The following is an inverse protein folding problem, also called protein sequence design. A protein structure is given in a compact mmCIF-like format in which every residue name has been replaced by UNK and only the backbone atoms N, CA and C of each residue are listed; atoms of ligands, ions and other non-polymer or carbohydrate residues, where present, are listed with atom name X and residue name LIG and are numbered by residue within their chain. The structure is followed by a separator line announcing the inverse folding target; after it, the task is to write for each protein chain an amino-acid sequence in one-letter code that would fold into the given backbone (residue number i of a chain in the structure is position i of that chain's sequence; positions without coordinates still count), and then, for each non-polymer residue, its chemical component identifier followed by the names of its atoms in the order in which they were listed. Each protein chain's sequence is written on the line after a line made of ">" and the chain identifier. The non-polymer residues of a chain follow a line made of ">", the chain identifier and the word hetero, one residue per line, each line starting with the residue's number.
data_IF_845929575064
#
_entry.id   IF_845929575064
#
_cell.length_a   1.000
_cell.length_b   1.000
_cell.length_c   1.000
_cell.angle_alpha   90.00
_cell.angle_beta   90.00
_cell.angle_gamma   90.00
#
_symmetry.space_group_name_H-M   'P 1'
#
loop_
_entity.id
_entity.type
_entity.pdbx_description
1 polymer ?
#
# COMPACT_ATOMS: atom_id res chain seq x y z
N UNK A 1 9.97 -114.78 -20.43
CA UNK A 1 9.32 -115.66 -19.37
C UNK A 1 7.76 -116.02 -19.45
N UNK A 2 7.79 -116.97 -20.63
CA UNK A 2 7.20 -118.12 -20.68
C UNK A 2 6.36 -118.64 -19.84
N UNK A 3 5.40 -119.46 -20.48
CA UNK A 3 4.08 -120.49 -20.18
C UNK A 3 3.22 -119.72 -19.21
N UNK A 4 2.13 -119.44 -19.85
CA UNK A 4 0.76 -119.94 -19.18
C UNK A 4 -0.48 -119.90 -19.72
N UNK A 5 -0.46 -121.08 -20.27
CA UNK A 5 -1.38 -121.78 -21.46
C UNK A 5 -1.39 -123.35 -20.89
N UNK A 6 -1.29 -123.70 -19.96
CA UNK A 6 -1.94 -124.71 -19.64
C UNK A 6 -3.48 -124.81 -19.02
N UNK A 7 -4.32 -125.24 -20.48
CA UNK A 7 -6.00 -125.23 -19.63
C UNK A 7 -6.56 -126.23 -18.53
N UNK A 8 -6.27 -125.43 -17.29
CA UNK A 8 -6.61 -126.11 -16.12
C UNK A 8 -8.03 -126.05 -16.15
N UNK A 9 -8.66 -126.83 -17.31
CA UNK A 9 -10.31 -127.92 -17.38
C UNK A 9 -10.46 -128.33 -15.97
N UNK A 10 -10.94 -128.08 -14.98
CA UNK A 10 -11.67 -129.69 -14.02
C UNK A 10 -13.05 -129.72 -14.25
N UNK A 11 -13.35 -130.81 -14.58
CA UNK A 11 -14.53 -131.16 -14.72
C UNK A 11 -15.24 -131.76 -13.90
N UNK A 12 -16.57 -131.03 -13.26
CA UNK A 12 -17.17 -131.23 -12.55
C UNK A 12 -17.63 -132.55 -12.16
N UNK A 13 -17.65 -133.08 -10.97
CA UNK A 13 -17.88 -134.51 -10.67
C UNK A 13 -19.47 -134.73 -10.88
N UNK A 14 -20.31 -133.48 -10.65
CA UNK A 14 -21.80 -133.09 -10.02
C UNK A 14 -22.83 -133.51 -11.34
N UNK A 15 -22.32 -132.56 -12.63
CA UNK A 15 -22.89 -132.18 -13.60
C UNK A 15 -21.95 -132.38 -15.21
N UNK A 16 -20.86 -132.44 -14.72
CA UNK A 16 -19.89 -133.06 -16.20
C UNK A 16 -19.25 -131.47 -16.91
N UNK A 17 -20.09 -130.62 -16.51
CA UNK A 17 -19.07 -128.92 -17.21
C UNK A 17 -17.27 -128.93 -17.05
N UNK A 18 -16.95 -128.46 -17.26
CA UNK A 18 -15.79 -128.09 -17.84
C UNK A 18 -15.60 -126.14 -17.10
N UNK A 19 -15.28 -126.43 -15.89
CA UNK A 19 -14.64 -124.92 -15.23
C UNK A 19 -12.77 -124.86 -15.54
N UNK A 20 -13.18 -123.66 -16.12
CA UNK A 20 -12.00 -122.85 -16.56
C UNK A 20 -11.17 -121.93 -14.92
N UNK A 21 -10.86 -122.82 -14.35
CA UNK A 21 -10.00 -122.76 -13.02
C UNK A 21 -9.34 -121.08 -12.71
N UNK A 22 -8.47 -120.82 -14.20
CA UNK A 22 -7.66 -119.83 -14.01
C UNK A 22 -8.99 -118.60 -14.09
N UNK A 23 -9.91 -118.30 -15.50
CA UNK A 23 -10.57 -117.45 -15.46
C UNK A 23 -11.91 -117.12 -13.93
N UNK A 24 -11.98 -117.96 -13.18
CA UNK A 24 -12.81 -118.27 -11.81
C UNK A 24 -12.00 -117.49 -10.69
N UNK A 25 -10.94 -117.88 -10.88
CA UNK A 25 -9.83 -117.52 -9.70
C UNK A 25 -9.41 -115.85 -9.94
N UNK A 26 -9.04 -115.91 -11.08
CA UNK A 26 -8.66 -114.64 -11.79
C UNK A 26 -9.69 -112.74 -11.57
N UNK A 27 -11.18 -113.48 -12.28
CA UNK A 27 -12.21 -112.81 -11.59
C UNK A 27 -12.50 -112.66 -10.45
N UNK A 28 -12.16 -113.57 -9.27
CA UNK A 28 -12.12 -113.37 -7.69
C UNK A 28 -11.05 -113.12 -7.09
N UNK A 29 -10.03 -112.89 -7.72
CA UNK A 29 -9.10 -111.99 -7.35
C UNK A 29 -9.44 -110.34 -8.10
N UNK A 30 -9.52 -110.19 -8.91
CA UNK A 30 -10.11 -108.85 -9.95
C UNK A 30 -10.84 -108.41 -8.74
N UNK A 31 -12.00 -108.75 -8.58
CA UNK A 31 -13.55 -108.25 -7.55
C UNK A 31 -13.10 -107.83 -6.31
N UNK A 32 -12.19 -109.06 -5.75
CA UNK A 32 -11.53 -108.42 -4.20
C UNK A 32 -10.34 -107.28 -4.52
N UNK A 33 -9.39 -107.42 -5.66
CA UNK A 33 -8.98 -106.14 -5.66
C UNK A 33 -9.64 -104.47 -6.17
N UNK A 34 -11.01 -104.56 -6.94
CA UNK A 34 -11.77 -103.99 -7.10
C UNK A 34 -12.43 -103.24 -5.65
N UNK A 35 -12.81 -104.18 -4.81
CA UNK A 35 -13.54 -103.88 -3.62
C UNK A 35 -12.65 -103.31 -2.20
N UNK A 36 -10.75 -103.92 -2.52
CA UNK A 36 -10.50 -102.82 -1.90
C UNK A 36 -10.14 -101.76 -2.18
N UNK A 37 -9.72 -101.70 -3.28
CA UNK A 37 -9.28 -100.34 -4.29
C UNK A 37 -10.66 -98.84 -3.75
N UNK A 38 -11.87 -99.38 -4.06
CA UNK A 38 -13.18 -98.94 -3.48
C UNK A 38 -13.15 -98.44 -2.42
N UNK A 39 -12.66 -99.36 -1.59
CA UNK A 39 -12.81 -99.16 0.43
C UNK A 39 -11.60 -97.89 0.47
N UNK A 40 -10.21 -98.27 0.00
CA UNK A 40 -9.04 -97.44 -0.01
C UNK A 40 -9.72 -96.07 -0.65
N UNK A 41 -10.19 -95.72 -1.74
CA UNK A 41 -10.73 -94.35 -2.24
C UNK A 41 -11.87 -94.08 -1.47
N UNK A 42 -12.68 -94.50 -0.45
CA UNK A 42 -14.00 -93.94 -0.04
C UNK A 42 -12.75 -93.47 1.28
N UNK A 43 -12.03 -94.30 1.76
CA UNK A 43 -11.32 -94.16 3.32
C UNK A 43 -10.53 -92.76 2.91
N UNK A 44 -10.03 -92.59 1.63
CA UNK A 44 -9.23 -91.29 1.24
C UNK A 44 -9.73 -90.33 0.69
N UNK A 45 -11.00 -90.43 0.46
CA UNK A 45 -11.83 -89.20 0.03
C UNK A 45 -12.15 -88.38 1.31
N UNK A 46 -13.27 -89.49 2.06
CA UNK A 46 -13.60 -89.49 3.64
C UNK A 46 -12.17 -88.45 4.59
N UNK A 47 -10.76 -88.87 4.41
CA UNK A 47 -9.76 -88.48 5.20
C UNK A 47 -9.57 -87.03 4.53
N UNK A 48 -9.21 -86.80 3.36
CA UNK A 48 -9.65 -85.31 2.17
C UNK A 48 -10.53 -84.63 2.58
N UNK A 49 -11.85 -84.91 2.76
CA UNK A 49 -12.91 -84.06 3.52
C UNK A 49 -12.88 -83.77 4.82
N UNK A 50 -12.16 -84.67 5.35
CA UNK A 50 -12.06 -84.25 6.98
C UNK A 50 -10.67 -83.43 7.07
N UNK A 51 -10.04 -83.53 6.07
CA UNK A 51 -8.54 -82.35 6.32
C UNK A 51 -9.54 -81.31 5.96
N UNK A 52 -10.09 -80.97 4.95
CA UNK A 52 -10.70 -80.12 4.21
C UNK A 52 -11.59 -79.03 5.32
N UNK A 53 -12.18 -79.87 5.98
CA UNK A 53 -13.14 -79.41 7.05
C UNK A 53 -12.72 -78.17 7.80
N UNK A 54 -11.06 -78.78 8.49
CA UNK A 54 -10.17 -78.49 9.35
C UNK A 54 -9.62 -77.42 8.73
N UNK A 55 -9.19 -77.47 7.46
CA UNK A 55 -8.60 -76.40 7.21
C UNK A 55 -9.17 -75.28 6.59
N UNK A 56 -10.73 -75.33 6.42
CA UNK A 56 -11.61 -74.35 6.33
C UNK A 56 -11.77 -73.63 7.47
N UNK A 57 -11.92 -74.31 8.69
CA UNK A 57 -12.02 -73.68 9.93
C UNK A 57 -11.48 -73.05 10.25
N UNK A 58 -10.11 -73.43 10.14
CA UNK A 58 -8.96 -72.83 10.72
C UNK A 58 -8.55 -71.83 10.03
N UNK A 59 -8.99 -71.09 8.39
CA UNK A 59 -8.78 -70.27 7.18
C UNK A 59 -9.88 -69.45 8.23
N UNK A 60 -11.43 -69.58 8.64
CA UNK A 60 -11.89 -68.67 9.32
C UNK A 60 -11.75 -68.30 10.31
N UNK A 61 -11.26 -68.65 10.97
CA UNK A 61 -10.36 -68.97 12.35
C UNK A 61 -9.61 -67.69 12.11
N UNK A 62 -8.85 -68.16 11.44
CA UNK A 62 -7.35 -67.19 11.41
C UNK A 62 -8.34 -65.44 10.33
N UNK A 63 -8.80 -65.56 9.79
CA UNK A 63 -9.64 -64.44 8.77
C UNK A 63 -10.29 -63.82 10.08
N UNK A 64 -11.04 -64.06 10.92
CA UNK A 64 -11.94 -63.54 12.38
C UNK A 64 -10.72 -62.92 13.33
N UNK A 65 -9.67 -63.47 13.93
CA UNK A 65 -8.25 -63.05 14.64
C UNK A 65 -7.82 -61.91 13.57
N UNK A 66 -7.62 -62.10 12.24
CA UNK A 66 -6.81 -60.61 11.33
C UNK A 66 -7.86 -59.30 11.29
N UNK A 67 -9.56 -59.07 11.22
CA UNK A 67 -10.30 -58.90 11.52
C UNK A 67 -10.00 -57.96 12.88
N UNK A 68 -10.14 -58.85 14.17
CA UNK A 68 -10.34 -58.65 15.18
C UNK A 68 -8.29 -57.36 15.65
N UNK A 69 -7.40 -58.06 15.24
CA UNK A 69 -6.46 -57.69 15.63
C UNK A 69 -6.19 -55.64 14.41
N UNK A 70 -6.57 -56.22 13.64
CA UNK A 70 -6.87 -54.90 12.26
C UNK A 70 -7.77 -53.68 12.97
N UNK A 71 -8.60 -53.99 13.43
CA UNK A 71 -9.76 -53.39 14.51
C UNK A 71 -9.05 -52.52 15.66
N UNK A 72 -8.38 -53.59 16.59
CA UNK A 72 -7.50 -53.53 17.35
C UNK A 72 -6.46 -52.17 17.52
N UNK A 73 -5.65 -52.23 16.30
CA UNK A 73 -4.45 -51.85 15.61
C UNK A 73 -4.97 -50.01 15.42
N UNK A 74 -6.44 -50.47 14.62
CA UNK A 74 -6.89 -49.36 14.20
C UNK A 74 -7.41 -48.45 15.00
N UNK A 75 -7.95 -48.56 15.86
CA UNK A 75 -8.48 -47.97 17.09
C UNK A 75 -7.42 -47.48 18.29
N UNK A 76 -6.36 -48.62 18.37
CA UNK A 76 -4.48 -48.02 19.14
C UNK A 76 -4.07 -46.40 18.22
N UNK A 77 -4.16 -46.54 17.55
CA UNK A 77 -4.02 -45.68 16.11
C UNK A 77 -4.63 -44.47 16.23
N UNK A 78 -5.66 -44.52 16.62
CA UNK A 78 -6.73 -43.21 16.11
C UNK A 78 -6.72 -42.89 17.89
N UNK A 79 -6.43 -43.15 18.69
CA UNK A 79 -6.27 -43.12 20.32
C UNK A 79 -5.16 -42.01 20.11
N UNK A 80 -3.76 -42.84 19.84
CA UNK A 80 -3.17 -41.92 19.88
C UNK A 80 -3.15 -41.04 18.53
N UNK A 81 -3.18 -40.91 17.63
CA UNK A 81 -3.13 -39.55 16.68
C UNK A 81 -3.86 -38.19 17.46
N UNK A 82 -5.27 -38.84 17.83
CA UNK A 82 -5.81 -37.88 18.63
C UNK A 82 -5.33 -37.14 19.92
N UNK A 83 -4.26 -37.93 20.58
CA UNK A 83 -3.71 -37.12 21.53
C UNK A 83 -2.50 -36.52 21.06
N UNK A 84 -1.92 -37.16 20.09
CA UNK A 84 -0.51 -36.19 19.33
C UNK A 84 -1.24 -35.06 18.76
N UNK A 85 -2.46 -34.84 18.30
CA UNK A 85 -3.25 -33.58 17.40
C UNK A 85 -3.43 -32.51 19.22
N UNK A 86 -4.68 -33.32 20.06
CA UNK A 86 -4.34 -32.42 21.09
C UNK A 86 -3.21 -31.55 21.82
N UNK A 87 -1.71 -31.76 21.72
CA UNK A 87 -1.24 -31.84 22.29
C UNK A 87 -0.58 -30.44 21.30
N UNK A 88 -0.29 -31.13 20.16
CA UNK A 88 0.23 -29.95 19.22
C UNK A 88 -0.96 -28.99 18.84
N UNK A 89 -1.99 -28.85 19.04
CA UNK A 89 -3.04 -27.97 19.37
C UNK A 89 -2.96 -27.18 20.64
N UNK A 90 -2.59 -27.60 21.46
CA UNK A 90 -2.10 -27.01 22.74
C UNK A 90 -0.74 -26.04 22.91
N UNK A 91 -0.23 -26.86 21.98
CA UNK A 91 1.38 -26.20 21.99
C UNK A 91 1.60 -24.71 21.02
N UNK A 92 0.67 -25.28 19.44
CA UNK A 92 0.41 -23.97 18.97
C UNK A 92 -0.55 -22.83 19.83
N UNK A 93 -1.44 -23.36 20.64
CA UNK A 93 -1.97 -21.74 21.39
C UNK A 93 -0.98 -21.08 21.99
N UNK A 94 -0.32 -21.78 22.84
CA UNK A 94 0.54 -21.49 24.03
C UNK A 94 1.49 -20.62 22.97
N UNK A 95 2.28 -21.08 21.68
CA UNK A 95 2.68 -20.07 20.87
C UNK A 95 2.18 -19.12 20.30
N UNK A 96 0.87 -19.04 20.13
CA UNK A 96 0.33 -17.69 19.75
C UNK A 96 0.07 -16.93 20.57
N UNK A 97 -0.12 -17.03 22.13
CA UNK A 97 -0.45 -16.54 22.72
C UNK A 97 0.81 -15.81 23.37
N UNK A 98 1.87 -16.42 23.49
CA UNK A 98 3.14 -15.66 23.78
C UNK A 98 3.79 -14.78 22.85
N UNK A 99 3.78 -15.21 21.55
CA UNK A 99 4.16 -13.95 20.50
C UNK A 99 2.31 -13.03 20.79
N UNK A 100 2.06 -12.71 20.86
CA UNK A 100 0.95 -12.29 21.07
C UNK A 100 1.63 -11.06 22.22
N UNK A 101 1.30 -11.60 23.51
CA UNK A 101 2.46 -10.88 24.12
C UNK A 101 3.56 -10.14 23.95
N UNK A 102 4.56 -10.97 23.16
CA UNK A 102 6.14 -9.91 23.22
C UNK A 102 5.76 -9.29 22.14
N UNK A 103 5.02 -9.59 21.33
CA UNK A 103 4.17 -8.35 20.05
C UNK A 103 4.02 -6.88 20.83
N UNK A 104 2.70 -7.01 21.43
CA UNK A 104 2.34 -6.32 22.78
C UNK A 104 3.60 -5.41 23.40
N UNK A 105 3.96 -6.72 23.75
CA UNK A 105 4.91 -5.32 25.05
C UNK A 105 6.34 -4.97 23.99
N UNK A 106 6.38 -5.26 22.59
CA UNK A 106 7.49 -4.44 21.93
C UNK A 106 6.89 -3.16 21.58
N UNK A 107 5.65 -3.61 20.85
CA UNK A 107 5.23 -2.66 20.34
C UNK A 107 4.56 -1.34 21.32
N UNK A 108 4.33 -1.92 22.76
CA UNK A 108 3.90 -0.88 23.39
C UNK A 108 4.90 0.12 23.83
N UNK A 109 6.21 -0.88 24.31
CA UNK A 109 7.63 0.04 24.25
C UNK A 109 8.16 1.22 23.55
N UNK A 110 8.10 -0.12 22.17
CA UNK A 110 8.57 1.19 20.82
C UNK A 110 7.36 2.32 21.35
N UNK A 111 6.38 2.21 21.16
CA UNK A 111 5.43 3.39 20.99
C UNK A 111 5.12 4.80 21.99
N UNK A 112 5.52 4.29 23.33
CA UNK A 112 6.03 4.80 24.60
C UNK A 112 7.00 6.05 24.30
N UNK A 113 8.34 5.24 23.39
CA UNK A 113 9.14 6.17 23.52
C UNK A 113 9.41 6.95 22.38
N UNK A 114 8.82 6.99 21.42
CA UNK A 114 8.37 7.72 19.66
C UNK A 114 7.40 8.66 20.59
N UNK A 115 6.01 8.25 21.36
CA UNK A 115 5.56 9.15 22.04
C UNK A 115 6.11 10.44 23.33
N UNK A 116 7.02 9.21 23.84
CA UNK A 116 8.43 10.52 24.47
C UNK A 116 9.25 11.50 23.98
N UNK A 117 9.45 11.36 22.88
CA UNK A 117 10.11 11.94 21.96
C UNK A 117 9.40 12.75 20.91
N UNK A 118 8.50 12.40 20.60
CA UNK A 118 7.59 13.78 20.52
C UNK A 118 6.50 14.71 21.66
N UNK A 119 6.48 14.52 22.44
CA UNK A 119 6.25 15.34 23.16
C UNK A 119 7.65 16.09 23.81
N UNK A 120 8.91 15.65 23.65
CA UNK A 120 10.14 16.20 23.60
C UNK A 120 10.31 17.60 22.69
N UNK A 121 10.24 16.98 21.96
CA UNK A 121 10.20 17.93 20.67
C UNK A 121 8.90 19.10 20.23
N UNK A 122 7.94 18.44 20.95
CA UNK A 122 6.62 19.48 21.06
C UNK A 122 6.88 20.37 22.08
N UNK A 123 7.68 20.25 23.28
CA UNK A 123 7.79 21.35 24.01
C UNK A 123 8.94 22.19 23.94
N UNK A 124 10.04 21.49 23.23
CA UNK A 124 11.04 22.59 22.50
C UNK A 124 10.73 23.05 21.84
N UNK A 125 9.66 23.03 20.83
CA UNK A 125 9.11 23.96 19.56
C UNK A 125 8.39 24.86 20.34
N UNK A 126 7.59 24.60 21.26
CA UNK A 126 6.53 25.60 22.26
C UNK A 126 7.50 26.41 22.84
N UNK A 127 8.86 25.66 23.84
CA UNK A 127 9.81 27.47 23.94
C UNK A 127 10.09 27.59 23.07
N UNK A 128 10.88 27.49 21.82
CA UNK A 128 11.63 28.08 20.69
C UNK A 128 10.41 29.56 20.12
N UNK A 129 8.40 28.77 19.69
CA UNK A 129 8.29 29.72 19.62
C UNK A 129 7.39 30.65 20.85
N UNK A 130 7.45 30.72 22.05
CA UNK A 130 7.67 31.77 23.07
C UNK A 130 8.59 32.49 23.25
N UNK A 131 9.89 32.03 23.00
CA UNK A 131 10.91 33.24 22.66
C UNK A 131 9.86 33.88 21.71
N UNK A 132 10.53 33.20 20.47
CA UNK A 132 10.29 33.89 19.05
C UNK A 132 9.37 34.77 19.44
N UNK A 133 8.11 34.90 20.00
CA UNK A 133 7.08 35.66 20.56
C UNK A 133 7.53 36.80 20.97
N UNK A 134 8.06 36.26 22.09
CA UNK A 134 9.05 37.65 23.58
C UNK A 134 9.53 38.79 22.45
N UNK A 135 10.84 37.80 21.38
CA UNK A 135 11.80 38.87 21.05
C UNK A 135 10.70 39.81 19.69
N UNK A 136 9.98 39.27 18.97
CA UNK A 136 9.07 39.90 17.92
C UNK A 136 8.64 40.70 18.67
N UNK A 137 7.57 41.00 19.85
CA UNK A 137 6.78 41.83 20.43
C UNK A 137 8.06 43.12 21.26
N UNK A 138 9.35 42.75 21.63
CA UNK A 138 10.02 43.57 22.27
C UNK A 138 10.68 44.28 20.80
N UNK A 139 11.04 43.77 19.33
CA UNK A 139 11.41 44.31 18.50
C UNK A 139 10.18 45.17 18.08
N UNK A 140 8.39 44.95 17.65
CA UNK A 140 7.90 45.63 17.40
C UNK A 140 8.15 47.27 18.55
N UNK A 141 7.98 46.53 19.64
CA UNK A 141 8.05 47.88 20.83
C UNK A 141 9.16 48.84 20.39
N UNK A 142 10.78 48.19 20.47
CA UNK A 142 12.05 48.99 19.89
C UNK A 142 11.39 50.12 18.89
N UNK A 143 10.53 49.43 17.37
CA UNK A 143 10.52 50.00 16.62
C UNK A 143 9.84 51.17 16.43
N UNK A 144 8.41 51.06 17.62
CA UNK A 144 7.79 52.11 17.52
C UNK A 144 8.52 53.13 18.66
N UNK A 145 9.44 53.22 19.77
CA UNK A 145 10.13 53.81 20.29
C UNK A 145 10.68 54.49 19.90
N UNK A 146 11.99 53.79 18.58
CA UNK A 146 12.65 54.54 17.56
C UNK A 146 11.66 55.71 16.96
N UNK A 147 10.17 55.26 16.14
CA UNK A 147 9.76 56.12 15.27
C UNK A 147 9.14 57.60 16.16
N UNK A 148 8.91 57.39 17.61
CA UNK A 148 8.41 58.31 18.48
C UNK A 148 9.33 59.06 18.27
N UNK A 149 11.17 58.62 18.73
CA UNK A 149 11.95 59.32 19.14
C UNK A 149 12.70 60.34 17.91
N UNK A 150 12.65 59.96 16.49
CA UNK A 150 12.78 60.17 15.46
C UNK A 150 11.82 61.17 14.62
N UNK A 151 10.24 61.17 15.20
CA UNK A 151 9.56 62.22 15.32
C UNK A 151 9.55 63.43 15.82
N UNK A 152 10.32 63.29 17.30
CA UNK A 152 10.21 63.86 18.53
C UNK A 152 11.56 64.98 17.84
N UNK A 153 12.59 64.29 17.70
CA UNK A 153 13.90 64.93 17.06
C UNK A 153 13.67 65.59 15.54
N UNK A 154 12.52 65.41 14.76
CA UNK A 154 12.28 66.26 13.91
C UNK A 154 11.43 67.38 13.93
N UNK A 155 10.74 67.05 14.98
CA UNK A 155 10.08 68.29 15.35
C UNK A 155 11.28 69.36 16.31
N UNK A 156 11.79 69.07 16.97
CA UNK A 156 12.93 69.36 17.88
C UNK A 156 13.63 70.25 16.64
N UNK A 157 13.61 69.55 15.55
CA UNK A 157 15.04 70.40 14.54
C UNK A 157 14.30 71.60 13.73
N UNK A 158 12.63 71.05 13.29
CA UNK A 158 11.92 72.22 13.07
C UNK A 158 11.56 73.50 14.19
N UNK A 159 11.65 73.28 15.39
CA UNK A 159 11.07 74.51 15.98
C UNK A 159 12.62 75.48 16.21
N UNK A 160 13.90 74.58 16.27
CA UNK A 160 14.86 74.94 16.34
C UNK A 160 14.88 76.49 14.95
N UNK A 161 14.68 75.41 13.73
CA UNK A 161 15.44 75.63 12.54
C UNK A 161 13.70 77.41 12.17
N UNK A 162 12.87 76.80 13.48
CA UNK A 162 11.89 78.36 13.13
C UNK A 162 12.18 79.32 14.05
N UNK A 163 13.12 78.89 14.87
CA UNK A 163 13.23 79.97 15.87
C UNK A 163 14.79 80.94 15.02
N UNK A 164 15.48 79.90 14.42
CA UNK A 164 16.70 80.55 13.82
C UNK A 164 15.64 81.31 12.73
N UNK A 165 15.19 81.45 11.86
CA UNK A 165 14.13 81.86 10.97
C UNK A 165 13.33 83.36 11.53
N UNK A 166 13.25 83.24 12.37
CA UNK A 166 12.23 84.35 13.29
C UNK A 166 13.30 85.21 13.74
N UNK A 167 14.46 85.15 14.12
CA UNK A 167 15.38 85.56 14.52
C UNK A 167 16.00 86.54 13.58
N UNK A 168 16.41 85.74 12.33
CA UNK A 168 17.30 86.55 10.98
C UNK A 168 15.89 86.98 10.44
N UNK A 169 14.60 87.16 10.96
CA UNK A 169 13.77 87.86 9.96
C UNK A 169 13.89 88.84 11.07
N UNK A 170 13.46 89.42 12.29
CA UNK A 170 13.58 90.23 13.47
C UNK A 170 14.95 91.17 13.07
N UNK A 171 16.19 90.25 13.15
CA UNK A 171 17.55 91.30 12.67
C UNK A 171 17.21 91.97 11.00
N UNK A 172 16.68 91.29 10.30
CA UNK A 172 16.85 92.34 8.55
C UNK A 172 15.36 93.06 8.90
N UNK A 173 14.29 92.34 9.74
CA UNK A 173 13.43 94.01 10.24
C UNK A 173 13.87 95.22 10.70
N UNK A 174 15.03 94.97 11.73
CA UNK A 174 15.52 95.78 12.47
C UNK A 174 16.71 96.60 11.22
N UNK A 175 17.26 95.61 10.42
CA UNK A 175 18.38 96.47 9.54
C UNK A 175 17.71 97.00 8.41
N UNK A 176 16.10 96.72 8.27
CA UNK A 176 15.50 97.72 7.13
C UNK A 176 14.78 99.00 8.03
N UNK A 177 14.31 98.58 9.00
CA UNK A 177 13.90 99.95 9.72
C UNK A 177 15.10 101.11 10.22
N UNK A 178 16.63 100.57 10.40
CA UNK A 178 17.87 101.16 10.55
C UNK A 178 18.38 101.94 8.93
N UNK A 179 18.16 101.22 7.65
CA UNK A 179 18.30 101.61 6.75
C UNK A 179 17.42 102.46 6.25
N UNK A 180 15.89 102.31 6.79
CA UNK A 180 15.13 103.49 6.61
C UNK A 180 15.20 104.56 7.31
N UNK A 181 15.32 104.41 8.48
CA UNK A 181 15.88 106.04 8.96
C UNK A 181 17.32 106.49 8.46
N UNK A 182 18.00 105.60 7.91
CA UNK A 182 19.27 106.50 7.10
C UNK A 182 18.84 106.90 6.11
N UNK A 183 18.10 105.97 5.57
CA UNK A 183 17.39 106.93 3.96
C UNK A 183 16.74 108.27 4.49
N UNK A 184 15.45 107.84 5.34
CA UNK A 184 14.87 109.24 6.14
C UNK A 184 16.04 110.39 6.65
N UNK A 185 17.41 109.87 7.22
CA UNK A 185 18.48 111.33 6.99
C UNK A 185 18.75 112.15 5.63
N UNK A 186 18.70 111.06 4.81
CA UNK A 186 19.30 111.39 3.23
C UNK A 186 18.15 112.21 2.76
N UNK A 187 17.17 111.71 3.03
CA UNK A 187 15.63 112.34 2.38
C UNK A 187 15.17 114.13 2.22
N UNK A 188 16.35 114.15 3.88
CA UNK A 188 16.18 115.82 4.25
C UNK A 188 16.92 116.59 4.15
N UNK A 189 17.99 115.98 3.27
CA UNK A 189 18.97 116.97 2.07
C UNK A 189 19.01 116.60 0.83
N UNK A 190 18.20 115.82 0.14
CA UNK A 190 18.27 115.48 -1.42
C UNK A 190 16.42 116.08 -1.78
N UNK A 191 15.84 116.25 -1.27
CA UNK A 191 14.34 117.22 -1.50
C UNK A 191 14.56 118.49 -2.57
N UNK A 192 15.51 118.85 -2.67
CA UNK A 192 15.48 120.23 -3.59
C UNK A 192 16.14 119.94 -4.75
N UNK A 193 16.34 118.89 -5.24
CA UNK A 193 16.77 119.08 -6.98
C UNK A 193 16.42 117.65 -8.52
N UNK A 194 15.91 116.82 -7.09
CA UNK A 194 14.60 115.64 -7.95
C UNK A 194 13.04 116.45 -8.09
N UNK A 195 12.79 117.13 -7.76
CA UNK A 195 11.09 117.60 -8.60
C UNK A 195 11.24 118.34 -10.14
N UNK A 196 12.27 118.50 -10.54
CA UNK A 196 12.37 118.89 -12.04
C UNK A 196 13.09 118.15 -13.37
N UNK A 197 13.07 116.71 -13.09
CA UNK A 197 13.39 115.96 -14.34
C UNK A 197 12.34 114.37 -14.80
N UNK A 198 11.68 114.74 -13.65
CA UNK A 198 10.29 113.65 -13.77
C UNK A 198 9.43 113.66 -14.26
N UNK A 199 9.14 114.87 -14.62
CA UNK A 199 7.50 115.25 -15.27
C UNK A 199 7.90 114.93 -17.02
N UNK A 200 9.20 114.05 -17.47
CA UNK A 200 8.79 113.77 -18.72
C UNK A 200 9.19 112.47 -19.22
N UNK A 201 9.07 111.40 -18.72
CA UNK A 201 9.16 110.11 -18.88
C UNK A 201 8.04 108.63 -18.19
N UNK A 202 6.69 109.62 -18.48
CA UNK A 202 6.11 108.45 -18.19
C UNK A 202 4.90 108.31 -19.60
N UNK A 203 5.58 107.78 -20.87
CA UNK A 203 4.87 107.63 -21.78
C UNK A 203 5.24 106.93 -22.59
N UNK A 204 5.93 105.75 -22.26
CA UNK A 204 6.24 104.63 -23.61
C UNK A 204 6.59 103.29 -22.72
N UNK A 205 6.25 102.71 -21.52
CA UNK A 205 6.22 101.49 -21.17
C UNK A 205 5.39 101.14 -20.20
N UNK A 206 3.98 100.96 -20.90
CA UNK A 206 2.69 100.80 -20.26
C UNK A 206 2.02 99.59 -20.77
N UNK A 207 2.55 99.22 -22.21
CA UNK A 207 2.32 97.94 -23.30
C UNK A 207 2.82 97.12 -23.20
N UNK A 208 3.63 96.15 -22.88
CA UNK A 208 4.24 94.32 -23.34
C UNK A 208 4.01 93.96 -21.95
N UNK A 209 2.84 93.26 -21.76
CA UNK A 209 2.43 91.81 -21.82
C UNK A 209 3.66 90.60 -20.76
N UNK A 210 3.20 90.43 -19.82
CA UNK A 210 1.97 89.52 -19.61
C UNK A 210 2.30 88.25 -20.23
N UNK A 211 2.36 87.01 -19.42
CA UNK A 211 2.25 85.66 -20.23
C UNK A 211 3.84 85.27 -20.38
N UNK A 212 4.21 84.25 -19.36
CA UNK A 212 5.13 83.43 -18.67
C UNK A 212 5.97 83.33 -17.50
N UNK A 213 5.65 82.85 -16.23
CA UNK A 213 5.72 81.80 -15.62
C UNK A 213 5.01 81.55 -15.05
N UNK A 214 4.09 80.22 -15.00
CA UNK A 214 3.65 79.60 -14.34
C UNK A 214 3.70 78.34 -14.65
N UNK A 215 4.35 77.61 -14.77
CA UNK A 215 4.36 76.27 -15.07
C UNK A 215 3.87 75.59 -14.00
N UNK A 216 3.64 73.94 -14.40
CA UNK A 216 3.30 72.93 -13.62
C UNK A 216 1.74 72.45 -13.46
N UNK A 217 1.05 72.50 -14.50
CA UNK A 217 0.07 71.48 -14.12
C UNK A 217 0.47 70.14 -15.15
N UNK A 218 0.75 69.68 -14.78
CA UNK A 218 1.18 68.60 -15.37
C UNK A 218 0.73 67.41 -14.46
N UNK A 219 -0.40 66.08 -14.61
CA UNK A 219 -0.56 65.70 -13.79
C UNK A 219 -2.08 64.72 -13.34
N UNK A 220 -2.63 64.21 -14.43
CA UNK A 220 -3.79 63.54 -14.02
C UNK A 220 -4.92 62.78 -15.00
N UNK A 221 -4.44 62.16 -16.13
CA UNK A 221 -4.92 61.79 -16.67
C UNK A 221 -4.98 60.32 -16.82
N UNK A 222 -5.11 59.70 -15.54
CA UNK A 222 -4.69 58.34 -14.90
C UNK A 222 -6.18 58.01 -13.81
N UNK A 223 -7.13 58.03 -14.43
CA UNK A 223 -8.01 57.91 -13.42
C UNK A 223 -9.41 57.33 -14.34
N UNK A 224 -9.60 56.81 -15.55
CA UNK A 224 -10.47 56.23 -16.43
C UNK A 224 -9.91 54.93 -16.84
N UNK A 225 -8.78 54.10 -16.16
CA UNK A 225 -8.76 52.73 -16.10
C UNK A 225 -8.77 51.55 -15.41
N UNK A 226 -9.01 52.57 -14.45
CA UNK A 226 -8.31 51.67 -12.95
C UNK A 226 -10.18 51.11 -12.21
N UNK A 227 -11.25 51.58 -12.80
CA UNK A 227 -12.26 51.81 -12.42
C UNK A 227 -12.90 50.56 -12.55
N UNK A 228 -12.51 50.01 -14.03
CA UNK A 228 -12.69 48.52 -14.83
C UNK A 228 -11.89 47.47 -13.58
N UNK A 229 -11.05 47.59 -13.07
CA UNK A 229 -10.00 46.61 -12.73
C UNK A 229 -10.79 46.23 -11.19
N UNK A 230 -10.96 47.78 -10.73
CA UNK A 230 -11.75 47.37 -9.19
C UNK A 230 -12.75 46.57 -8.78
N UNK A 231 -13.80 46.78 -9.98
CA UNK A 231 -14.94 46.30 -10.24
C UNK A 231 -15.03 44.66 -10.72
N UNK A 232 -14.22 44.40 -10.75
CA UNK A 232 -13.93 42.98 -10.99
C UNK A 232 -13.48 41.82 -9.88
N UNK A 233 -12.66 42.77 -9.51
CA UNK A 233 -11.94 42.65 -7.89
C UNK A 233 -12.61 42.58 -7.27
N UNK A 234 -13.64 43.59 -6.77
CA UNK A 234 -14.42 43.64 -5.59
C UNK A 234 -15.94 42.82 -5.68
N UNK A 235 -16.31 42.55 -7.31
CA UNK A 235 -17.55 41.36 -7.48
C UNK A 235 -16.53 39.71 -6.80
N UNK A 236 -15.11 39.12 -7.43
CA UNK A 236 -14.73 38.08 -7.25
C UNK A 236 -14.74 38.20 -5.57
N UNK A 237 -14.45 39.19 -4.87
CA UNK A 237 -14.28 39.14 -3.26
C UNK A 237 -15.45 39.05 -2.81
N UNK A 238 -16.34 39.63 -3.49
CA UNK A 238 -18.14 40.02 -2.84
C UNK A 238 -18.84 38.52 -3.37
N UNK A 239 -18.40 37.68 -4.24
CA UNK A 239 -19.16 36.44 -4.38
C UNK A 239 -18.49 35.31 -3.60
N UNK A 240 -16.67 34.99 -4.23
CA UNK A 240 -15.83 34.23 -3.65
C UNK A 240 -15.44 34.55 -2.74
N UNK A 241 -15.99 34.19 -1.14
CA UNK A 241 -14.96 34.84 0.04
C UNK A 241 -13.83 33.78 0.44
N UNK A 242 -13.87 32.86 -0.05
CA UNK A 242 -12.58 31.40 -0.09
C UNK A 242 -11.42 31.75 -0.99
N UNK A 243 -11.71 32.30 -2.10
CA UNK A 243 -10.88 32.78 -3.07
C UNK A 243 -9.74 34.31 -2.45
N UNK A 244 -9.08 33.79 -3.67
CA UNK A 244 -7.63 34.90 -2.90
C UNK A 244 -7.53 35.76 -4.48
N UNK A 245 -7.64 37.18 -4.85
CA UNK A 245 -7.17 38.34 -5.41
C UNK A 245 -5.76 38.97 -5.23
N UNK A 246 -5.35 38.92 -6.41
CA UNK A 246 -4.13 39.40 -6.65
C UNK A 246 -4.11 40.47 -7.82
N UNK A 247 -3.78 41.57 -6.89
CA UNK A 247 -3.15 42.70 -8.11
C UNK A 247 -1.69 42.47 -8.67
N UNK A 248 -1.63 42.55 -9.94
CA UNK A 248 -0.10 42.45 -10.77
C UNK A 248 0.61 43.45 -10.69
N UNK A 249 1.84 43.96 -9.98
CA UNK A 249 2.46 44.87 -9.62
C UNK A 249 2.67 46.02 -11.29
N UNK A 250 2.13 46.90 -11.71
CA UNK A 250 2.48 47.61 -13.11
C UNK A 250 4.21 47.86 -12.99
N UNK A 251 4.63 47.25 -14.15
CA UNK A 251 5.85 47.63 -14.43
C UNK A 251 7.01 46.30 -14.82
N UNK A 252 5.80 45.07 -14.77
CA UNK A 252 6.81 43.63 -15.34
C UNK A 252 6.07 43.25 -16.60
N UNK A 253 4.90 42.60 -15.78
CA UNK A 253 4.18 42.11 -16.92
C UNK A 253 2.10 42.64 -16.81
N UNK A 254 1.96 43.10 -17.72
CA UNK A 254 0.80 43.40 -18.16
C UNK A 254 -0.78 43.41 -17.97
N UNK A 255 -0.96 42.05 -17.28
CA UNK A 255 -2.40 41.56 -16.32
C UNK A 255 -3.04 42.53 -15.75
N UNK A 256 -4.30 42.91 -15.63
CA UNK A 256 -5.09 43.66 -14.57
C UNK A 256 -5.16 43.07 -13.19
N UNK A 257 -5.83 41.65 -13.18
CA UNK A 257 -5.86 40.56 -12.13
C UNK A 257 -5.60 39.26 -11.92
N UNK A 258 -4.86 38.58 -10.91
CA UNK A 258 -4.91 37.01 -10.97
C UNK A 258 -5.95 36.96 -9.64
N UNK A 259 -6.37 35.78 -10.24
CA UNK A 259 -7.09 34.82 -9.26
C UNK A 259 -7.17 33.97 -9.07
N UNK A 260 -6.63 33.08 -7.47
CA UNK A 260 -6.56 32.35 -7.02
C UNK A 260 -8.10 31.42 -6.53
N UNK A 261 -8.37 30.51 -7.33
CA UNK A 261 -9.28 29.53 -6.98
C UNK A 261 -9.18 29.13 -5.87
N UNK A 262 -9.94 28.91 -4.69
CA UNK A 262 -9.74 27.72 -3.42
C UNK A 262 -10.90 26.91 -3.20
N UNK A 263 -11.13 25.95 -2.95
CA UNK A 263 -12.11 24.90 -2.48
C UNK A 263 -12.89 25.33 -1.25
N UNK A 264 -13.78 24.69 -0.64
CA UNK A 264 -14.38 25.21 0.76
C UNK A 264 -13.45 24.51 2.13
N UNK A 265 -12.36 23.90 1.13
CA UNK A 265 -11.84 23.64 2.40
C UNK A 265 -10.47 24.68 2.36
N UNK A 266 -10.44 25.68 1.66
CA UNK A 266 -8.94 26.71 1.42
C UNK A 266 -7.99 25.79 0.63
N UNK A 267 -8.46 24.66 -0.41
CA UNK A 267 -7.05 24.40 -0.99
C UNK A 267 -7.00 25.14 -2.16
N UNK A 268 -6.00 25.36 -2.82
CA UNK A 268 -5.72 26.43 -3.74
C UNK A 268 -6.03 25.16 -4.93
N UNK A 269 -6.95 25.10 -5.40
CA UNK A 269 -7.30 24.41 -6.65
C UNK A 269 -6.68 24.83 -8.64
N UNK A 270 -6.57 25.95 -8.11
CA UNK A 270 -5.98 26.82 -9.42
C UNK A 270 -6.08 28.05 -9.24
N UNK A 271 -6.06 28.71 -10.73
CA UNK A 271 -6.00 30.24 -10.54
C UNK A 271 -6.27 30.62 -12.39
N UNK A 272 -7.10 31.76 -12.52
CA UNK A 272 -7.50 32.82 -13.97
C UNK A 272 -6.36 34.16 -13.72
N UNK A 273 -6.08 34.43 -14.76
CA UNK A 273 -5.92 35.61 -15.60
C UNK A 273 -6.90 36.13 -15.98
N UNK A 274 -6.88 37.85 -15.46
CA UNK A 274 -8.15 38.78 -16.27
C UNK A 274 -7.26 39.71 -16.62
N UNK A 275 -7.47 40.31 -17.95
CA UNK A 275 -7.32 41.46 -18.40
C UNK A 275 -8.78 42.03 -19.32
N UNK A 276 -8.57 43.50 -18.89
CA UNK A 276 -9.55 44.13 -19.14
C UNK A 276 -9.03 45.27 -20.43
N UNK A 277 -9.90 45.29 -21.82
CA UNK A 277 -10.02 46.34 -22.73
C UNK A 277 -10.69 47.17 -23.08
N UNK A 278 -10.67 48.17 -22.78
CA UNK A 278 -11.93 49.25 -23.27
C UNK A 278 -11.90 50.21 -24.07
N UNK A 279 -11.35 49.63 -25.28
CA UNK A 279 -11.05 50.52 -26.42
C UNK A 279 -12.24 50.33 -27.38
N UNK A 280 -11.73 51.19 -28.46
CA UNK A 280 -13.19 50.43 -29.48
C UNK A 280 -12.79 50.08 -30.83
N UNK A 281 -11.17 49.45 -30.75
CA UNK A 281 -11.42 48.50 -31.92
C UNK A 281 -10.67 47.45 -30.98
N UNK A 282 -10.76 46.31 -31.45
CA UNK A 282 -9.99 45.28 -31.24
C UNK A 282 -8.96 44.89 -31.75
N UNK A 283 -7.16 44.97 -31.11
CA UNK A 283 -6.05 43.87 -31.83
C UNK A 283 -5.87 42.94 -31.25
N UNK A 284 -5.38 42.04 -32.33
CA UNK A 284 -4.81 40.88 -31.72
C UNK A 284 -3.55 41.11 -30.93
N UNK A 285 -2.92 41.63 -30.69
CA UNK A 285 -1.24 42.05 -29.85
C UNK A 285 -2.19 41.65 -28.50
N UNK A 286 -2.97 42.34 -28.23
CA UNK A 286 -3.49 41.58 -26.50
C UNK A 286 -3.50 40.22 -26.36
N UNK A 287 -4.45 39.67 -27.53
CA UNK A 287 -3.70 38.00 -27.21
C UNK A 287 -2.86 37.26 -26.78
N UNK A 288 -1.70 37.66 -27.90
CA UNK A 288 0.07 37.74 -27.65
C UNK A 288 0.08 37.90 -26.38
N UNK A 289 -0.09 39.17 -25.76
CA UNK A 289 0.54 39.32 -24.29
C UNK A 289 -0.15 39.13 -23.53
N UNK A 290 -1.64 38.84 -23.57
CA UNK A 290 -2.21 38.07 -22.02
C UNK A 290 -1.38 36.48 -22.30
N UNK A 291 -1.06 35.86 -23.42
CA UNK A 291 -0.76 34.48 -22.97
C UNK A 291 0.87 34.29 -22.78
N UNK A 292 1.71 35.09 -23.23
CA UNK A 292 2.76 35.83 -21.96
C UNK A 292 2.67 36.14 -20.84
N UNK A 293 1.94 36.95 -20.18
CA UNK A 293 1.65 37.40 -19.30
C UNK A 293 1.02 36.32 -18.25
N UNK A 294 0.09 35.47 -18.95
CA UNK A 294 -0.15 34.01 -18.71
C UNK A 294 0.63 32.94 -17.82
N UNK A 295 1.47 32.74 -19.05
CA UNK A 295 3.07 31.54 -18.40
C UNK A 295 3.46 32.45 -17.73
N UNK A 296 3.78 33.67 -17.50
CA UNK A 296 4.60 34.30 -16.38
C UNK A 296 3.83 34.18 -15.26
N UNK A 297 2.79 34.40 -14.89
CA UNK A 297 1.84 34.39 -13.53
C UNK A 297 1.54 33.03 -13.57
N UNK A 298 1.57 31.68 -14.55
CA UNK A 298 1.54 30.65 -14.21
C UNK A 298 -0.18 30.74 -14.23
N UNK A 299 -0.81 31.40 -14.47
CA UNK A 299 -2.14 31.04 -14.83
C UNK A 299 -2.62 30.08 -15.52
N UNK A 300 -3.46 29.24 -14.94
CA UNK A 300 -4.13 28.10 -15.46
C UNK A 300 -5.61 28.46 -16.65
N UNK A 301 -5.90 29.65 -16.56
CA UNK A 301 -6.64 29.81 -17.58
C UNK A 301 -6.49 31.68 -17.78
N UNK A 302 -6.67 32.10 -18.83
CA UNK A 302 -6.64 33.42 -19.55
C UNK A 302 -7.52 34.22 -19.53
N UNK A 303 -8.36 35.57 -19.31
CA UNK A 303 -9.66 35.75 -19.48
C UNK A 303 -9.50 37.48 -19.95
N UNK A 304 -9.82 37.35 -21.42
CA UNK A 304 -9.83 39.11 -21.68
C UNK A 304 -11.34 39.38 -22.06
N UNK A 305 -11.58 40.58 -21.14
CA UNK A 305 -12.57 41.40 -20.88
C UNK A 305 -12.59 42.46 -21.86
N UNK A 306 -13.32 42.47 -22.52
CA UNK A 306 -13.43 43.36 -23.96
C UNK A 306 -14.79 44.29 -24.10
N UNK A 307 -14.80 45.34 -24.78
CA UNK A 307 -15.80 46.06 -24.55
C UNK A 307 -16.18 45.90 -26.38
N UNK A 308 -15.26 45.59 -26.77
CA UNK A 308 -15.29 45.34 -28.30
C UNK A 308 -15.09 43.96 -28.68
N UNK A 309 -15.78 43.15 -29.48
CA UNK A 309 -15.42 41.68 -30.19
C UNK A 309 -14.79 41.77 -30.98
N UNK A 310 -14.13 40.78 -31.49
CA UNK A 310 -13.17 40.50 -32.82
C UNK A 310 -14.29 40.96 -34.24
N UNK A 311 -14.03 40.97 -35.04
CA UNK A 311 -14.64 40.70 -36.59
C UNK A 311 -15.55 40.01 -36.62
N UNK A 312 -15.15 38.67 -36.63
CA UNK A 312 -14.97 37.36 -36.78
C UNK A 312 -16.27 36.87 -35.71
N UNK A 313 -16.23 37.27 -34.42
CA UNK A 313 -17.31 36.07 -33.40
C UNK A 313 -18.25 37.27 -32.72
N UNK A 314 -19.36 37.22 -32.46
CA UNK A 314 -20.08 38.70 -31.84
C UNK A 314 -20.38 38.21 -30.12
N UNK A 315 -20.38 36.94 -29.80
CA UNK A 315 -20.37 36.29 -28.56
C UNK A 315 -19.59 35.23 -27.79
N UNK A 316 -19.05 35.89 -26.40
CA UNK A 316 -18.29 35.22 -25.51
C UNK A 316 -17.59 33.53 -26.47
N UNK A 317 -16.46 33.45 -26.49
CA UNK A 317 -15.83 32.36 -26.86
C UNK A 317 -14.10 31.93 -26.55
N UNK A 318 -13.68 31.07 -26.68
CA UNK A 318 -12.29 30.43 -26.99
C UNK A 318 -11.53 31.05 -27.65
N UNK A 319 -10.57 32.00 -28.35
CA UNK A 319 -9.00 32.23 -29.43
C UNK A 319 -8.17 31.97 -28.89
N UNK A 320 -7.07 30.75 -29.11
CA UNK A 320 -5.50 30.54 -28.95
C UNK A 320 -5.00 30.19 -27.44
N UNK A 321 -6.51 29.76 -26.96
CA UNK A 321 -6.42 29.21 -25.37
C UNK A 321 -6.90 30.51 -24.45
N UNK A 322 -7.19 31.39 -25.10
CA UNK A 322 -7.64 33.09 -23.89
C UNK A 322 -9.05 32.50 -24.41
N UNK A 323 -10.02 33.10 -23.11
CA UNK A 323 -11.40 33.16 -23.56
C UNK A 323 -11.72 34.83 -23.40
N UNK A 324 -12.38 35.02 -24.40
CA UNK A 324 -12.84 36.14 -24.91
C UNK A 324 -14.76 36.26 -24.46
N UNK A 325 -14.51 37.45 -23.36
CA UNK A 325 -15.71 37.57 -22.85
C UNK A 325 -16.32 39.44 -22.81
N UNK A 326 -17.53 39.73 -22.80
CA UNK A 326 -18.18 41.14 -22.58
C UNK A 326 -17.62 41.04 -21.20
N UNK A 327 -18.20 42.54 -20.78
CA UNK A 327 -18.51 42.59 -19.10
C UNK A 327 -19.53 42.19 -18.28
N UNK A 328 -20.08 42.41 -19.43
CA UNK A 328 -22.16 41.80 -19.05
C UNK A 328 -21.55 40.26 -18.53
N UNK A 329 -21.07 39.41 -19.44
CA UNK A 329 -20.64 37.95 -19.61
C UNK A 329 -20.51 37.45 -18.35
N UNK A 330 -19.42 38.14 -18.18
CA UNK A 330 -18.14 38.30 -17.12
C UNK A 330 -18.90 37.19 -16.14
N UNK A 331 -19.85 37.63 -15.46
CA UNK A 331 -20.22 36.88 -13.99
C UNK A 331 -20.45 35.38 -14.05
N UNK A 332 -21.40 35.52 -15.24
CA UNK A 332 -21.71 34.00 -15.49
C UNK A 332 -20.57 33.07 -16.05
N UNK A 333 -19.50 33.38 -16.56
CA UNK A 333 -18.49 33.10 -17.38
C UNK A 333 -17.51 32.57 -16.06
N UNK A 334 -16.99 33.63 -15.09
CA UNK A 334 -16.56 33.27 -13.92
C UNK A 334 -16.87 31.85 -13.28
N UNK A 335 -18.53 31.99 -12.71
CA UNK A 335 -19.29 30.67 -12.12
C UNK A 335 -18.23 29.43 -12.44
N UNK A 336 -18.60 29.25 -13.91
CA UNK A 336 -18.80 28.54 -14.94
C UNK A 336 -17.14 27.94 -15.09
N UNK A 337 -16.43 28.97 -15.14
CA UNK A 337 -14.52 28.94 -14.96
C UNK A 337 -14.34 28.28 -13.63
N UNK A 338 -14.41 28.70 -12.96
CA UNK A 338 -14.30 28.80 -11.08
C UNK A 338 -14.70 27.05 -10.84
N UNK A 339 -16.16 26.39 -11.61
CA UNK A 339 -16.45 25.06 -11.10
C UNK A 339 -15.60 23.74 -11.75
N UNK A 340 -15.06 24.33 -13.08
CA UNK A 340 -14.57 23.82 -13.79
C UNK A 340 -13.23 23.38 -13.66
N UNK A 341 -12.20 24.23 -12.98
CA UNK A 341 -10.94 24.45 -12.25
C UNK A 341 -11.23 23.52 -11.01
N UNK A 342 -12.05 23.73 -10.17
CA UNK A 342 -12.63 22.67 -9.24
C UNK A 342 -12.88 21.09 -9.37
N UNK A 343 -13.53 20.68 -10.42
CA UNK A 343 -13.85 19.69 -10.70
C UNK A 343 -12.25 19.02 -11.75
N UNK A 344 -11.56 19.61 -12.03
CA UNK A 344 -10.13 19.37 -12.24
C UNK A 344 -9.24 18.95 -11.25
N UNK A 345 -9.43 19.65 -10.22
CA UNK A 345 -8.54 19.64 -9.15
C UNK A 345 -8.98 18.40 -8.54
N UNK A 346 -10.01 18.49 -8.16
CA UNK A 346 -10.62 16.73 -7.60
C UNK A 346 -10.11 15.65 -8.34
N UNK A 347 -10.22 15.82 -9.86
CA UNK A 347 -10.06 14.55 -10.18
C UNK A 347 -8.29 14.46 -10.07
N UNK A 348 -6.95 15.33 -10.15
CA UNK A 348 -5.98 15.11 -10.53
C UNK A 348 -5.73 14.64 -9.12
N UNK A 349 -6.56 15.23 -7.94
CA UNK A 349 -5.87 14.56 -6.90
C UNK A 349 -6.46 13.36 -6.66
N UNK A 350 -7.69 12.61 -7.36
CA UNK A 350 -8.34 11.53 -7.15
C UNK A 350 -7.35 10.24 -7.91
N UNK A 351 -6.56 10.64 -8.76
CA UNK A 351 -5.83 10.19 -10.04
C UNK A 351 -4.30 9.94 -8.94
N UNK A 352 -4.30 11.39 -8.18
CA UNK A 352 -2.27 10.94 -7.45
C UNK A 352 -2.41 10.34 -6.68
N UNK A 353 -4.17 10.08 -5.27
CA UNK A 353 -3.85 8.99 -4.33
C UNK A 353 -3.66 7.55 -5.05
N UNK A 354 -4.03 7.31 -6.24
CA UNK A 354 -4.11 6.17 -6.56
C UNK A 354 -2.31 5.70 -7.22
N UNK A 355 -1.91 6.69 -7.32
CA UNK A 355 -0.24 6.39 -7.71
C UNK A 355 0.33 6.38 -6.28
N UNK A 356 0.10 7.19 -4.66
CA UNK A 356 1.03 7.25 -4.04
C UNK A 356 0.65 5.36 -3.49
N UNK A 357 -0.46 4.96 -3.25
CA UNK A 357 -0.86 3.43 -2.93
C UNK A 357 0.22 2.49 -3.15
N UNK A 358 -0.03 2.80 -5.07
CA UNK A 358 0.86 1.57 -5.55
C UNK A 358 2.39 1.67 -5.21
N UNK A 359 2.76 3.14 -5.30
CA UNK A 359 4.40 3.60 -5.11
C UNK A 359 5.06 2.88 -3.89
N UNK A 360 3.84 3.18 -2.34
CA UNK A 360 4.23 2.50 -1.28
C UNK A 360 4.22 0.83 -1.44
N UNK A 361 3.19 0.02 -1.89
CA UNK A 361 3.53 -1.24 -2.65
C UNK A 361 4.22 -1.88 -2.99
N UNK A 362 5.00 -0.67 -4.10
CA UNK A 362 6.01 -1.23 -4.93
C UNK A 362 7.12 -0.79 -3.61
N UNK A 363 7.46 -0.61 -3.29
CA UNK A 363 8.72 0.52 -2.33
C UNK A 363 8.76 -0.63 -1.29
N UNK A 364 7.39 -1.24 -0.48
CA UNK A 364 7.32 -2.70 0.61
C UNK A 364 7.71 -3.88 -0.38
N UNK A 365 7.23 -3.97 -1.86
CA UNK A 365 7.34 -5.28 -1.96
C UNK A 365 9.52 -4.91 -2.67
N UNK A 366 9.97 -4.13 -2.91
CA UNK A 366 11.47 -4.34 -3.47
C UNK A 366 11.98 -3.81 -2.09
N UNK A 367 11.70 -4.01 -1.03
CA UNK A 367 12.14 -3.43 1.09
C UNK A 367 13.21 -4.34 0.98
N UNK A 368 14.74 -4.12 1.54
CA UNK A 368 15.23 -5.34 1.92
C UNK A 368 14.28 -6.27 3.42
N UNK A 369 13.65 -5.75 3.89
CA UNK A 369 12.58 -6.34 4.90
C UNK A 369 11.98 -7.42 4.14
N UNK A 370 11.18 -7.09 3.39
CA UNK A 370 10.28 -8.08 2.54
C UNK A 370 11.19 -9.33 2.05
N UNK A 371 12.01 -9.00 1.03
CA UNK A 371 13.07 -9.93 0.59
C UNK A 371 13.93 -10.75 2.00
N UNK A 372 14.15 -10.29 2.91
CA UNK A 372 14.45 -10.95 4.11
C UNK A 372 13.67 -12.13 4.52
N UNK A 373 12.37 -11.48 4.73
CA UNK A 373 11.15 -12.65 5.02
C UNK A 373 10.93 -13.45 4.24
N UNK A 374 10.99 -13.40 2.93
CA UNK A 374 10.47 -14.45 2.23
C UNK A 374 11.83 -15.33 1.70
N UNK A 375 13.22 -14.58 2.09
CA UNK A 375 14.00 -15.79 2.09
C UNK A 375 14.24 -16.79 3.28
N UNK A 376 13.76 -16.06 4.36
CA UNK A 376 13.96 -16.32 5.40
C UNK A 376 12.46 -18.20 5.29
N UNK A 377 11.21 -17.51 5.08
CA UNK A 377 10.23 -18.55 4.55
C UNK A 377 10.98 -19.88 3.74
N UNK A 378 11.26 -19.18 2.45
CA UNK A 378 11.87 -20.45 1.82
C UNK A 378 12.89 -21.10 1.73
N UNK A 379 14.01 -20.93 2.42
CA UNK A 379 14.99 -21.32 3.43
C UNK A 379 14.40 -22.54 4.31
N UNK A 380 13.30 -22.03 5.29
CA UNK A 380 12.41 -22.98 6.23
C UNK A 380 11.87 -24.09 5.60
N UNK A 381 11.29 -23.71 4.68
CA UNK A 381 10.45 -24.46 3.66
C UNK A 381 11.09 -25.57 3.40
N UNK A 382 12.23 -25.26 2.32
CA UNK A 382 13.26 -26.07 1.99
C UNK A 382 14.00 -27.00 2.69
N UNK A 383 14.17 -26.62 4.01
CA UNK A 383 14.83 -27.65 5.36
C UNK A 383 13.88 -28.11 5.99
N UNK A 384 12.98 -27.71 6.12
CA UNK A 384 11.55 -28.90 6.10
C UNK A 384 11.78 -29.94 5.26
N UNK A 385 11.64 -29.54 4.10
CA UNK A 385 11.21 -30.65 2.81
C UNK A 385 12.41 -31.59 2.93
N UNK A 386 13.63 -31.09 3.25
CA UNK A 386 15.02 -31.88 3.18
C UNK A 386 14.72 -33.15 4.17
N UNK A 387 14.77 -32.68 5.42
CA UNK A 387 13.87 -33.46 6.37
C UNK A 387 13.19 -34.25 6.74
N UNK A 388 12.05 -33.95 5.78
CA UNK A 388 11.30 -35.19 5.29
C UNK A 388 11.61 -36.30 4.57
N UNK A 389 12.47 -35.64 3.85
CA UNK A 389 12.86 -36.31 2.52
C UNK A 389 13.52 -37.61 3.53
N UNK A 390 14.76 -37.26 4.27
CA UNK A 390 15.64 -37.89 5.33
C UNK A 390 14.99 -38.95 5.96
N UNK A 391 13.88 -38.60 6.42
CA UNK A 391 13.14 -39.56 7.73
C UNK A 391 12.14 -40.42 6.74
N UNK A 392 11.57 -40.28 5.86
CA UNK A 392 11.20 -41.15 4.58
C UNK A 392 12.43 -42.48 4.50
N UNK A 393 13.56 -41.78 3.43
CA UNK A 393 14.44 -42.95 3.59
C UNK A 393 14.68 -43.39 4.97
N UNK A 394 15.10 -42.67 6.06
CA UNK A 394 15.54 -43.52 7.27
C UNK A 394 14.39 -44.35 7.27
N UNK A 395 12.91 -44.61 7.22
CA UNK A 395 11.81 -45.25 7.67
C UNK A 395 12.09 -46.36 6.81
N UNK A 396 11.93 -46.01 5.25
CA UNK A 396 12.43 -47.13 4.90
C UNK A 396 13.24 -48.29 4.46
N UNK A 397 14.65 -47.65 5.23
CA UNK A 397 15.57 -48.81 5.35
C UNK A 397 15.07 -49.70 6.72
N UNK A 398 14.62 -48.88 7.86
CA UNK A 398 13.55 -49.60 8.90
C UNK A 398 13.05 -50.72 8.71
N UNK A 399 11.90 -49.96 8.22
CA UNK A 399 10.97 -50.70 7.50
C UNK A 399 11.70 -52.26 6.59
N UNK A 400 12.25 -52.13 5.72
CA UNK A 400 13.24 -53.24 4.87
C UNK A 400 14.23 -54.20 6.31
N UNK A 401 14.56 -53.93 6.89
CA UNK A 401 15.15 -54.79 8.13
C UNK A 401 14.47 -55.10 8.41
N UNK A 402 13.47 -54.36 9.34
CA UNK A 402 12.30 -55.49 9.53
C UNK A 402 11.50 -56.44 9.03
N UNK A 403 10.73 -56.30 7.66
CA UNK A 403 10.59 -56.82 6.69
C UNK A 403 11.74 -58.25 7.20
N UNK A 404 12.65 -58.05 6.70
CA UNK A 404 13.96 -59.13 7.05
C UNK A 404 13.89 -59.85 7.74
N UNK A 405 13.99 -59.42 9.28
CA UNK A 405 13.69 -60.13 10.19
C UNK A 405 12.67 -60.65 10.56
N UNK A 406 11.55 -60.36 10.24
CA UNK A 406 10.10 -61.27 10.10
C UNK A 406 10.23 -62.03 8.73
N UNK A 407 10.83 -62.05 7.85
CA UNK A 407 11.16 -63.00 7.00
C UNK A 407 11.89 -64.29 7.31
N UNK A 408 13.07 -63.79 7.88
CA UNK A 408 13.75 -65.20 8.45
C UNK A 408 12.97 -65.69 9.95
N UNK A 409 13.10 -64.64 10.73
CA UNK A 409 11.94 -65.70 11.75
C UNK A 409 10.88 -66.92 11.04
N UNK A 410 10.05 -66.26 9.91
CA UNK A 410 9.12 -67.24 9.47
C UNK A 410 9.55 -68.75 8.74
N UNK A 411 10.83 -68.12 8.16
CA UNK A 411 11.38 -69.61 7.31
C UNK A 411 12.31 -70.26 8.32
N UNK A 412 12.86 -69.60 9.73
CA UNK A 412 13.03 -70.51 11.00
C UNK A 412 12.05 -71.36 11.57
N UNK A 413 11.10 -70.47 11.71
CA UNK A 413 10.01 -71.36 12.29
C UNK A 413 9.22 -72.45 11.50
N UNK A 414 9.51 -72.42 10.26
CA UNK A 414 8.60 -73.24 9.02
C UNK A 414 9.91 -74.50 9.10
N UNK A 415 10.98 -73.72 9.60
CA UNK A 415 12.48 -74.96 9.27
C UNK A 415 11.92 -75.80 10.67
N UNK A 416 11.66 -75.45 11.81
CA UNK A 416 12.11 -76.25 12.72
C UNK A 416 10.59 -76.95 12.71
N UNK A 417 9.06 -76.28 12.70
CA UNK A 417 8.06 -77.18 12.65
C UNK A 417 8.65 -78.43 11.61
N UNK A 418 9.28 -78.24 10.36
CA UNK A 418 9.73 -79.27 9.08
C UNK A 418 10.46 -80.59 9.82
N UNK A 419 11.30 -80.05 10.96
CA UNK A 419 12.58 -80.97 11.59
C UNK A 419 11.37 -81.79 12.43
N UNK A 420 10.92 -80.66 13.21
CA UNK A 420 9.75 -81.51 14.34
C UNK A 420 9.36 -82.76 13.99
N UNK A 421 8.26 -82.13 12.12
CA UNK A 421 7.39 -83.37 11.75
C UNK A 421 8.06 -84.51 11.25
N UNK A 422 9.45 -84.29 10.59
CA UNK A 422 10.18 -85.38 10.18
C UNK A 422 10.52 -86.04 11.60
N UNK A 423 10.80 -85.72 12.50
CA UNK A 423 11.32 -86.34 13.41
C UNK A 423 10.24 -87.55 14.31
N UNK A 424 8.73 -86.67 14.43
CA UNK A 424 7.53 -87.13 14.84
C UNK A 424 7.21 -88.39 13.98
N UNK A 425 7.21 -88.29 12.51
CA UNK A 425 6.91 -88.77 11.65
C UNK A 425 7.95 -90.53 11.68
N UNK A 426 9.36 -90.26 12.60
CA UNK A 426 9.97 -91.21 12.19
C UNK A 426 9.41 -91.96 13.78
N UNK A 427 9.26 -91.59 14.68
CA UNK A 427 8.33 -92.14 16.31
C UNK A 427 7.16 -92.54 16.20
N UNK A 428 6.45 -91.92 15.51
CA UNK A 428 4.78 -92.84 15.59
C UNK A 428 4.47 -92.74 13.89
N UNK A 429 4.01 -93.68 13.29
CA UNK A 429 3.64 -93.85 11.77
C UNK A 429 2.22 -92.89 11.61
N UNK A 430 2.30 -91.28 11.83
CA UNK A 430 1.03 -90.04 12.22
C UNK A 430 1.83 -89.20 12.20
N UNK A 431 1.39 -88.27 11.04
CA UNK A 431 1.56 -86.81 10.66
C UNK A 431 1.00 -85.95 11.65
N UNK A 432 1.99 -85.29 13.10
CA UNK A 432 0.64 -84.70 13.69
C UNK A 432 0.57 -83.51 14.34
N UNK A 433 1.53 -82.76 13.32
CA UNK A 433 1.37 -81.29 13.16
C UNK A 433 0.91 -80.61 11.83
N UNK A 434 -0.27 -80.44 11.33
CA UNK A 434 -0.74 -79.87 10.52
C UNK A 434 -1.03 -78.45 10.40
N UNK A 435 -1.35 -77.57 9.85
CA UNK A 435 -1.28 -76.05 9.52
C UNK A 435 -1.79 -75.40 11.39
N UNK A 436 -2.39 -76.30 12.20
CA UNK A 436 -2.50 -75.85 13.80
C UNK A 436 -1.32 -75.64 14.86
N UNK A 437 -0.06 -76.31 13.88
CA UNK A 437 1.16 -75.88 14.67
C UNK A 437 1.86 -75.11 14.75
N UNK A 438 1.95 -74.44 13.94
CA UNK A 438 2.60 -73.15 13.25
C UNK A 438 2.00 -72.03 13.93
N UNK A 439 0.73 -71.71 13.67
CA UNK A 439 -0.19 -71.07 14.40
C UNK A 439 -0.51 -70.84 16.31
N UNK A 440 0.42 -72.34 16.62
CA UNK A 440 0.98 -72.49 18.43
C UNK A 440 1.87 -71.64 18.58
N UNK A 441 3.05 -71.97 17.53
CA UNK A 441 3.96 -70.68 18.00
C UNK A 441 4.23 -69.52 17.61
N UNK A 442 3.58 -69.20 16.65
CA UNK A 442 3.28 -67.65 16.50
C UNK A 442 2.16 -67.20 18.22
N UNK A 443 1.89 -68.34 18.70
CA UNK A 443 0.65 -67.19 19.56
C UNK A 443 2.03 -67.24 21.05
N UNK A 444 2.38 -68.06 21.19
CA UNK A 444 3.23 -68.20 22.20
C UNK A 444 4.45 -66.71 22.55
N UNK A 445 4.84 -66.43 20.99
CA UNK A 445 5.25 -64.86 21.00
C UNK A 445 4.38 -63.98 21.71
N UNK A 446 3.17 -64.19 21.91
CA UNK A 446 2.20 -62.68 22.51
C UNK A 446 2.10 -62.93 23.78
N UNK A 447 2.25 -63.54 24.49
CA UNK A 447 1.97 -64.33 25.61
C UNK A 447 3.03 -63.63 26.84
N UNK A 448 3.88 -63.11 26.08
CA UNK A 448 5.46 -62.76 27.00
C UNK A 448 5.61 -61.25 26.99
N UNK A 449 4.20 -60.38 27.44
CA UNK A 449 4.44 -59.03 27.76
C UNK A 449 3.38 -59.19 29.19
#
# INVERSE_FOLDING_TARGET
>A
MQNLNQNEQIKCPSCGSFIDISTALYAQILDKAKQEMLKQKKEFDDEVNAKRAEYTKALNDLKTQKIEQEKLISEQVSQKLLLEKQKFEQELLIQKQNFQKEFSEKFNKEHENEMKIMQEELEKKSKELSEFLSIKAENERIKREQKENEERLKFQAKEEAFKEFKEQESKNLEFEREKMRLEFQKSTQEQDLKYKELETNFKSVAQKLEDAQRRIEQGSQQLQGEAAELLIEEYIQSEYLSDEVKEVPKGVNGADCLHIVKDNFGNICGSILYESKRTKEFNKEWLDKLKLDSIAAKSDIAVLITKTMPKDKEKTHFKEGILICTFNEFKGVLAVLRESIINAYKLKNALQNKDEKNHILYEYLNSKEFNTQITFILKTYQNMKEELEAEKRALQNIWKKRERAIENLSFNSTAIVSSLNAIFSDLQGGNLIGEEGIKSLENLAKDED
#
